data_IF_919303905285
#
_entry.id   IF_919303905285
#
_cell.length_a   1.000
_cell.length_b   1.000
_cell.length_c   1.000
_cell.angle_alpha   90.00
_cell.angle_beta   90.00
_cell.angle_gamma   90.00
#
_symmetry.space_group_name_H-M   'P 1'
#
loop_
_entity.id
_entity.type
_entity.pdbx_description
1 polymer ?
#
# COMPACT_ATOMS: atom_id res chain seq x y z
N UNK A 1 81.23 -3.88 29.46
CA UNK A 1 80.53 -3.01 28.76
C UNK A 1 79.00 -3.59 27.89
N UNK A 2 78.59 -3.11 28.53
CA UNK A 2 76.83 -3.08 28.54
C UNK A 2 76.02 -3.24 27.61
N UNK A 3 76.06 -3.94 26.39
CA UNK A 3 74.97 -3.82 25.60
C UNK A 3 73.08 -4.13 26.12
N UNK A 4 72.83 -2.94 25.92
CA UNK A 4 71.23 -2.65 26.43
C UNK A 4 70.65 -3.05 25.16
N UNK A 5 69.75 -4.14 24.88
CA UNK A 5 68.98 -4.45 24.16
C UNK A 5 67.59 -4.20 24.71
N UNK A 6 66.68 -2.77 23.69
CA UNK A 6 65.46 -2.57 23.75
C UNK A 6 64.85 -3.43 23.10
N UNK A 7 63.98 -4.04 24.10
CA UNK A 7 62.88 -4.86 23.45
C UNK A 7 61.79 -3.83 23.20
N UNK A 8 61.29 -3.56 22.36
CA UNK A 8 59.99 -2.56 21.35
C UNK A 8 59.19 -3.38 21.32
N UNK A 9 58.16 -3.28 22.40
CA UNK A 9 56.41 -3.91 22.22
C UNK A 9 55.67 -3.48 21.41
N UNK A 10 55.55 -3.74 20.66
CA UNK A 10 54.50 -3.12 19.25
C UNK A 10 53.31 -3.82 19.70
N UNK A 11 52.23 -3.33 20.97
CA UNK A 11 51.09 -3.93 20.84
C UNK A 11 50.05 -3.46 19.71
N UNK A 12 50.04 -4.00 18.67
CA UNK A 12 48.97 -4.34 17.79
C UNK A 12 47.66 -4.23 17.96
N UNK A 13 47.04 -2.73 18.02
CA UNK A 13 45.57 -2.36 18.92
C UNK A 13 44.43 -3.14 17.13
N UNK A 14 43.72 -4.15 16.97
CA UNK A 14 43.04 -4.34 16.01
C UNK A 14 41.69 -3.95 16.29
N UNK A 15 41.29 -2.45 15.87
CA UNK A 15 40.34 -2.17 15.65
C UNK A 15 38.84 -2.77 14.81
N UNK A 16 38.63 -3.40 15.26
CA UNK A 16 37.48 -4.02 15.15
C UNK A 16 36.19 -3.38 14.04
N UNK A 17 36.27 -2.72 12.76
CA UNK A 17 35.02 -2.03 12.48
C UNK A 17 34.21 -2.68 12.29
N UNK A 18 33.33 -2.61 12.88
CA UNK A 18 31.72 -3.90 12.17
C UNK A 18 30.69 -2.24 11.92
N UNK A 19 31.00 -2.55 10.46
CA UNK A 19 30.51 -2.21 9.10
C UNK A 19 29.06 -2.26 9.29
N UNK A 20 28.76 -1.44 10.29
CA UNK A 20 26.96 -2.20 9.92
C UNK A 20 26.30 -1.90 8.71
N UNK A 21 26.26 -2.49 7.55
CA UNK A 21 25.27 -2.58 6.55
C UNK A 21 24.16 -2.13 6.56
N UNK A 22 23.22 -1.03 7.52
CA UNK A 22 22.28 -0.82 6.70
C UNK A 22 21.70 -0.61 5.64
N UNK A 23 20.89 -1.45 4.91
CA UNK A 23 20.44 -1.59 3.63
C UNK A 23 19.52 -0.48 4.28
N UNK A 24 19.77 0.24 2.67
CA UNK A 24 18.65 1.53 2.53
C UNK A 24 17.38 1.07 2.10
N UNK A 25 16.43 1.20 2.72
CA UNK A 25 14.81 0.59 2.61
C UNK A 25 14.70 1.72 0.72
N UNK A 26 14.60 0.81 -0.20
CA UNK A 26 14.44 1.39 -1.15
C UNK A 26 13.22 2.63 -1.13
N UNK A 27 13.16 3.67 -1.31
CA UNK A 27 12.31 4.37 -1.55
C UNK A 27 11.14 3.88 -2.57
N UNK A 28 9.62 3.86 -2.46
CA UNK A 28 8.71 3.39 -3.69
C UNK A 28 9.44 4.00 -5.00
N UNK A 29 9.79 3.35 -5.96
CA UNK A 29 9.85 4.10 -7.39
C UNK A 29 8.78 4.84 -8.00
N UNK A 30 8.86 6.51 -8.08
CA UNK A 30 7.97 7.36 -8.63
C UNK A 30 7.13 6.71 -9.97
N UNK A 31 6.22 6.58 -10.15
CA UNK A 31 5.49 5.92 -10.85
C UNK A 31 5.64 6.74 -12.36
N UNK A 32 6.13 6.26 -13.08
CA UNK A 32 6.92 7.42 -14.17
C UNK A 32 5.48 6.13 -15.87
N UNK A 33 4.60 7.42 -16.22
CA UNK A 33 3.52 6.80 -17.25
C UNK A 33 2.43 7.31 -17.18
N UNK A 34 2.03 8.33 -16.78
CA UNK A 34 0.30 8.14 -16.43
C UNK A 34 -0.60 7.87 -15.37
N UNK A 35 -1.82 7.78 -15.42
CA UNK A 35 -2.88 7.25 -13.63
C UNK A 35 -2.52 5.70 -13.99
N UNK A 36 -2.50 4.90 -12.98
CA UNK A 36 -2.35 3.50 -12.89
C UNK A 36 -4.10 3.06 -13.06
N UNK A 37 -3.79 1.68 -13.67
CA UNK A 37 -5.46 1.21 -13.34
C UNK A 37 -5.48 0.70 -12.55
N UNK A 38 -6.93 0.55 -12.64
CA UNK A 38 -7.65 0.26 -10.80
C UNK A 38 -8.98 -0.33 -11.30
N UNK A 39 -8.81 -1.68 -10.64
CA UNK A 39 -10.26 -2.50 -10.63
C UNK A 39 -10.72 -2.92 -9.54
N UNK A 40 -12.29 -3.10 -9.51
CA UNK A 40 -12.68 -3.40 -8.13
C UNK A 40 -13.00 -4.67 -8.13
N UNK A 41 -13.04 -5.41 -7.61
CA UNK A 41 -14.24 -6.55 -7.15
C UNK A 41 -14.52 -6.78 -6.07
N UNK A 42 -15.82 -7.48 -6.04
CA UNK A 42 -16.49 -7.79 -4.17
C UNK A 42 -16.69 -8.97 -3.92
N UNK A 43 -16.04 -9.72 -2.53
CA UNK A 43 -16.34 -10.83 -2.14
C UNK A 43 -17.33 -11.01 -1.02
N UNK A 44 -18.19 -11.98 -1.17
CA UNK A 44 -18.85 -12.28 -1.90
C UNK A 44 -19.53 -11.70 -3.09
N UNK A 45 -19.06 -12.32 -4.38
CA UNK A 45 -19.89 -11.23 -5.58
C UNK A 45 -21.12 -11.97 -5.37
N UNK A 46 -22.50 -11.29 -6.00
CA UNK A 46 -22.70 -9.51 -5.74
C UNK A 46 -22.64 -9.44 -4.02
N UNK A 47 -22.55 -8.15 -4.07
CA UNK A 47 -22.77 -7.64 -2.37
C UNK A 47 -23.57 -7.41 -1.55
N UNK A 48 -23.92 -8.05 -0.23
CA UNK A 48 -24.94 -8.42 0.74
C UNK A 48 -25.22 -7.00 1.69
N UNK A 49 -26.51 -6.66 1.51
CA UNK A 49 -26.66 -5.35 2.45
C UNK A 49 -26.48 -5.88 4.14
N UNK A 50 -26.76 -7.13 4.33
CA UNK A 50 -26.78 -7.32 6.01
C UNK A 50 -25.65 -7.62 6.07
N UNK A 51 -24.31 -7.27 5.90
CA UNK A 51 -23.07 -8.33 6.05
C UNK A 51 -22.02 -7.24 5.68
N UNK A 52 -20.53 -7.85 6.25
CA UNK A 52 -19.41 -7.06 5.74
C UNK A 52 -18.92 -7.69 4.37
N UNK A 53 -18.75 -6.69 3.58
CA UNK A 53 -18.53 -7.33 1.72
C UNK A 53 -17.03 -6.84 1.81
N UNK A 54 -16.02 -8.04 1.33
CA UNK A 54 -14.75 -7.49 0.95
C UNK A 54 -14.55 -6.72 -0.27
N UNK A 55 -13.74 -5.79 -0.27
CA UNK A 55 -13.73 -5.03 -1.70
C UNK A 55 -12.35 -5.23 -1.90
N UNK A 56 -11.81 -6.11 -2.84
CA UNK A 56 -10.91 -5.93 -3.71
C UNK A 56 -10.16 -5.61 -4.55
N UNK A 57 -9.53 -4.29 -4.34
CA UNK A 57 -8.83 -3.05 -5.41
C UNK A 57 -7.62 -4.11 -5.91
N UNK A 58 -7.49 -4.10 -7.62
CA UNK A 58 -6.14 -4.41 -8.09
C UNK A 58 -5.69 -3.45 -8.27
N UNK A 59 -4.33 -2.73 -8.77
CA UNK A 59 -3.97 -1.65 -9.00
C UNK A 59 -2.61 -1.88 -9.65
N UNK A 60 -2.75 -1.67 -10.69
CA UNK A 60 -1.72 -1.80 -11.74
C UNK A 60 -1.13 -0.49 -12.56
N UNK A 61 0.53 -0.36 -12.65
CA UNK A 61 0.31 0.59 -13.68
C UNK A 61 0.66 0.28 -15.39
N UNK A 62 0.64 1.69 -15.94
CA UNK A 62 0.48 1.71 -17.12
C UNK A 62 0.67 0.14 -18.28
N UNK A 63 1.53 -0.31 -17.90
CA UNK A 63 2.35 -1.46 -18.23
C UNK A 63 1.76 -2.54 -17.97
N UNK A 64 0.52 -3.09 -16.86
CA UNK A 64 -0.16 -4.03 -16.60
C UNK A 64 0.33 -4.43 -15.32
N UNK A 65 1.93 -4.11 -14.88
CA UNK A 65 2.74 -4.49 -13.88
C UNK A 65 2.10 -3.85 -12.85
N UNK A 66 1.69 -4.85 -11.25
CA UNK A 66 1.28 -4.44 -10.35
C UNK A 66 2.18 -3.90 -9.65
N UNK A 67 1.07 -2.63 -9.10
CA UNK A 67 1.27 -1.48 -8.35
C UNK A 67 1.49 -1.78 -7.09
N UNK A 68 3.02 -1.98 -6.13
CA UNK A 68 2.96 -1.57 -4.66
C UNK A 68 3.46 -0.59 -3.71
N UNK A 69 3.42 -0.45 -3.00
CA UNK A 69 3.52 0.90 -1.82
C UNK A 69 3.06 1.80 -2.24
N UNK A 70 1.60 1.85 -2.42
CA UNK A 70 0.81 2.64 -2.37
C UNK A 70 -0.34 2.65 -1.46
N UNK A 71 -1.12 4.11 -1.21
CA UNK A 71 -2.24 3.74 0.19
C UNK A 71 -2.71 3.80 -1.25
N UNK A 72 -4.25 3.33 -0.91
CA UNK A 72 -5.76 2.84 -1.33
C UNK A 72 -6.97 3.21 -0.19
N UNK A 73 -7.30 4.44 -0.44
CA UNK A 73 -8.29 4.62 0.23
C UNK A 73 -9.82 4.61 -0.80
N UNK A 74 -10.89 4.06 0.18
CA UNK A 74 -12.21 3.50 -0.39
C UNK A 74 -13.11 4.41 0.50
N UNK A 75 -13.66 5.09 0.01
CA UNK A 75 -14.74 5.62 -0.18
C UNK A 75 -16.05 5.28 -0.15
N UNK A 76 -17.47 5.05 -0.21
CA UNK A 76 -18.50 4.22 -0.26
C UNK A 76 -19.45 5.12 0.35
N UNK A 77 -20.44 5.57 -0.84
CA UNK A 77 -21.82 6.52 0.10
C UNK A 77 -22.90 5.96 -0.97
N UNK A 78 -24.05 5.82 -0.12
CA UNK A 78 -25.37 5.36 -1.92
C UNK A 78 -25.51 6.54 -2.69
N UNK A 79 -25.42 6.35 -3.71
CA UNK A 79 -26.02 7.05 -4.96
C UNK A 79 -26.92 7.95 -4.98
N UNK A 80 -27.83 6.88 -4.32
CA UNK A 80 -29.24 7.50 -4.27
C UNK A 80 -29.80 8.65 -3.10
N UNK A 81 -29.10 8.29 -2.16
CA UNK A 81 -29.05 9.67 -0.80
C UNK A 81 -27.80 9.44 0.08
N UNK A 82 -27.46 10.50 -0.19
CA UNK A 82 -26.08 10.25 0.55
C UNK A 82 -26.31 10.36 2.08
N UNK A 83 -25.50 9.30 3.06
CA UNK A 83 -26.64 8.93 4.40
C UNK A 83 -24.83 10.04 5.60
N UNK A 84 -23.88 10.10 4.88
CA UNK A 84 -22.99 10.15 5.10
C UNK A 84 -21.74 8.89 4.10
N UNK A 85 -20.48 9.48 3.56
CA UNK A 85 -19.60 8.48 3.60
C UNK A 85 -18.84 8.12 4.22
N UNK A 86 -18.62 6.08 4.05
CA UNK A 86 -17.78 5.51 4.67
C UNK A 86 -16.21 5.60 4.19
N UNK A 87 -15.50 6.02 5.06
CA UNK A 87 -14.16 6.15 4.37
C UNK A 87 -13.39 4.90 4.93
N UNK A 88 -12.33 4.37 4.59
CA UNK A 88 -11.30 3.02 5.18
C UNK A 88 -9.97 3.56 4.02
N UNK A 89 -9.38 2.80 4.62
CA UNK A 89 -7.80 2.58 4.24
C UNK A 89 -7.69 1.06 3.38
N UNK A 90 -7.61 0.41 2.57
CA UNK A 90 -7.55 -0.71 1.92
C UNK A 90 -5.95 -1.44 2.39
N UNK A 91 -5.53 -2.56 3.60
CA UNK A 91 -4.86 -3.22 3.28
C UNK A 91 -4.05 -3.73 2.18
N UNK A 92 -3.27 -3.48 2.07
CA UNK A 92 -1.79 -4.08 0.97
C UNK A 92 -1.74 -6.06 1.40
N UNK A 93 -2.50 -6.26 0.16
CA UNK A 93 -2.08 -8.37 -0.18
C UNK A 93 -0.98 -8.30 -0.75
N UNK A 94 -0.23 -7.76 -1.28
CA UNK A 94 0.20 -8.03 -2.39
C UNK A 94 0.51 -8.23 -3.37
N UNK A 95 1.32 -7.91 -4.12
CA UNK A 95 1.01 -7.72 -5.82
C UNK A 95 0.22 -7.01 -6.21
N UNK A 96 0.39 -5.99 -5.89
CA UNK A 96 -0.75 -4.75 -5.96
C UNK A 96 -2.26 -4.79 -5.90
N UNK A 97 -2.73 -5.85 -4.51
CA UNK A 97 -4.00 -6.10 -3.98
C UNK A 97 -4.05 -5.13 -3.16
N UNK A 98 -5.22 -4.99 -2.76
CA UNK A 98 -5.72 -4.16 -1.44
C UNK A 98 -6.85 -4.73 -1.25
N UNK A 99 -7.16 -4.79 -0.10
CA UNK A 99 -8.17 -5.04 0.52
C UNK A 99 -9.06 -4.41 1.63
N UNK A 100 -10.37 -4.05 1.70
CA UNK A 100 -10.85 -3.88 2.87
C UNK A 100 -12.43 -4.23 2.93
N UNK A 101 -12.83 -4.06 4.17
CA UNK A 101 -14.41 -4.42 4.11
C UNK A 101 -14.62 -3.21 4.65
N UNK A 102 -16.05 -3.64 3.87
CA UNK A 102 -17.52 -2.53 4.13
C UNK A 102 -18.62 -3.08 4.36
N UNK A 103 -19.26 -2.67 5.58
CA UNK A 103 -20.60 -3.07 5.78
C UNK A 103 -21.51 -2.51 5.29
N UNK A 104 -22.25 -2.74 4.15
CA UNK A 104 -23.32 -2.17 3.37
C UNK A 104 -24.89 -2.40 3.91
N UNK A 105 -24.82 -1.36 4.67
CA UNK A 105 -26.50 -0.96 5.59
C UNK A 105 -27.84 -1.45 5.17
N UNK A 106 -27.62 -1.25 3.34
CA UNK A 106 -28.72 -1.04 2.79
C UNK A 106 -28.55 -2.11 1.68
N UNK A 107 -29.78 -2.41 0.48
CA UNK A 107 -29.52 -2.93 -1.03
C UNK A 107 -30.02 -1.34 -1.48
N UNK A 108 -29.59 -1.78 -3.00
CA UNK A 108 -28.73 -0.21 -3.53
C UNK A 108 -28.13 -0.31 -4.38
N UNK A 109 -27.94 0.93 -4.96
CA UNK A 109 -26.33 1.10 -5.94
C UNK A 109 -25.96 2.42 -4.99
N UNK A 110 -24.91 1.51 -4.88
CA UNK A 110 -23.51 2.45 -4.27
C UNK A 110 -22.27 2.36 -4.59
N UNK A 111 -22.15 3.96 -4.52
CA UNK A 111 -21.00 4.55 -5.23
C UNK A 111 -19.17 4.50 -4.62
N UNK A 112 -18.25 3.87 -4.98
CA UNK A 112 -17.08 3.88 -4.44
C UNK A 112 -16.49 3.79 -4.52
N UNK A 113 -15.60 5.06 -4.55
CA UNK A 113 -14.62 5.90 -5.21
C UNK A 113 -13.07 4.94 -4.63
N UNK A 114 -12.04 4.83 -5.44
CA UNK A 114 -11.22 4.57 -4.99
C UNK A 114 -10.00 5.45 -5.03
N UNK A 115 -9.07 5.79 -4.45
CA UNK A 115 -7.79 6.89 -4.68
C UNK A 115 -6.65 5.99 -4.39
N UNK A 116 -5.94 5.91 -5.38
CA UNK A 116 -4.73 5.57 -5.28
C UNK A 116 -3.66 6.82 -5.05
N UNK A 117 -2.68 6.64 -3.84
CA UNK A 117 -1.64 7.73 -3.64
C UNK A 117 -0.45 7.21 -3.45
N UNK A 118 0.63 8.15 -3.48
CA UNK A 118 1.82 7.92 -3.30
C UNK A 118 2.51 8.50 -2.51
N UNK A 119 2.60 8.26 -1.42
CA UNK A 119 3.19 9.76 -0.40
C UNK A 119 2.03 10.34 -0.47
N UNK A 120 2.19 11.86 -0.29
CA UNK A 120 1.33 12.77 -0.87
C UNK A 120 0.12 13.62 -2.16
N UNK A 121 1.03 12.24 -2.97
CA UNK A 121 0.29 12.52 -3.82
C UNK A 121 -0.58 11.67 -4.69
N UNK A 122 -1.91 12.06 -5.37
CA UNK A 122 -2.68 11.30 -5.76
C UNK A 122 -2.57 11.05 -7.11
N UNK A 123 -2.65 9.53 -7.60
CA UNK A 123 -1.98 9.05 -8.59
C UNK A 123 -3.01 8.71 -9.51
N UNK A 124 -4.20 8.29 -8.90
CA UNK A 124 -5.43 7.60 -9.53
C UNK A 124 -6.55 8.27 -8.70
N UNK A 125 -7.99 8.49 -8.92
CA UNK A 125 -9.04 8.92 -8.07
C UNK A 125 -10.40 8.10 -9.38
N UNK A 126 -10.93 6.94 -9.09
CA UNK A 126 -11.87 6.55 -9.94
C UNK A 126 -13.03 5.71 -9.14
N UNK A 127 -13.94 6.03 -9.63
CA UNK A 127 -15.41 5.77 -9.35
C UNK A 127 -16.01 4.53 -9.46
N UNK A 128 -16.90 3.52 -9.06
CA UNK A 128 -17.40 2.37 -9.02
C UNK A 128 -18.93 2.76 -8.75
N UNK A 129 -20.12 1.83 -9.43
CA UNK A 129 -21.11 2.28 -8.96
C UNK A 129 -21.54 -0.02 -8.70
N UNK A 130 -21.50 -0.01 -7.53
CA UNK A 130 -21.97 -2.10 -6.82
C UNK A 130 -23.49 -2.07 -6.43
N UNK A 131 -24.24 -2.92 -7.34
CA UNK A 131 -25.07 -3.48 -6.79
C UNK A 131 -25.57 -4.09 -6.25
N UNK A 132 -25.81 -3.51 -4.35
CA UNK A 132 -26.23 -4.14 -3.15
C UNK A 132 -27.30 -5.13 -3.23
N UNK A 133 -27.49 -6.27 -2.95
CA UNK A 133 -28.65 -7.26 -2.90
C UNK A 133 -29.10 -6.90 -1.23
#
# INVERSE_FOLDING_TARGET
MIKRSIFALSVLLAAVVVSACAAPVAAPAPVTGGPPQVTLTTNPGPAAAAGETELVVEVKDRAGKPLTGVKVLVTADMAAHSMGAMQGEATDQGNGRYATKVPFGMAGEWKVTIEVRQGDTVLATQDFVIPVQ
#
